data_IF_548087603043
#
_entry.id   IF_548087603043
#
_cell.length_a   1.000
_cell.length_b   1.000
_cell.length_c   1.000
_cell.angle_alpha   90.00
_cell.angle_beta   90.00
_cell.angle_gamma   90.00
#
_symmetry.space_group_name_H-M   'P 1'
#
loop_
_entity.id
_entity.type
_entity.pdbx_description
1 polymer ?
#
# COMPACT_ATOMS: atom_id res chain seq x y z
N UNK A 1 -19.45 -0.54 10.60
CA UNK A 1 -19.28 -1.37 9.76
C UNK A 1 -17.65 -1.10 10.13
N UNK A 2 -16.58 -2.51 9.55
CA UNK A 2 -15.45 -2.52 9.86
C UNK A 2 -14.56 -1.72 8.49
N UNK A 3 -14.14 -1.00 8.38
CA UNK A 3 -13.49 -0.22 7.54
C UNK A 3 -12.13 -0.47 7.08
N UNK A 4 -11.68 -1.58 7.83
CA UNK A 4 -10.08 -2.13 7.63
C UNK A 4 -10.06 -2.95 6.86
N UNK A 5 -11.26 -3.80 6.55
CA UNK A 5 -10.98 -5.31 5.68
C UNK A 5 -10.49 -5.33 4.09
N UNK A 6 -9.80 -4.38 3.50
CA UNK A 6 -9.79 -4.32 1.99
C UNK A 6 -9.18 -3.37 1.91
N UNK A 7 -8.31 -2.16 2.72
CA UNK A 7 -7.53 -1.25 3.15
C UNK A 7 -5.56 -1.80 2.66
N UNK A 8 -5.24 -1.70 1.30
CA UNK A 8 -4.26 -1.99 1.15
C UNK A 8 -3.23 -2.35 2.28
N UNK A 9 -2.30 -3.23 2.61
CA UNK A 9 -1.59 -2.50 3.69
C UNK A 9 0.37 -2.49 3.36
N UNK A 10 0.37 -2.14 2.15
CA UNK A 10 1.28 -1.71 1.21
C UNK A 10 1.17 -1.03 -0.33
N UNK A 11 1.93 0.38 0.16
CA UNK A 11 1.73 1.13 -1.26
C UNK A 11 3.12 1.15 -2.26
N UNK A 12 2.70 0.96 -3.47
CA UNK A 12 3.24 1.15 -4.51
C UNK A 12 4.49 0.08 -4.96
N UNK A 13 5.05 -0.16 -5.64
CA UNK A 13 6.43 -0.37 -6.06
C UNK A 13 7.15 0.21 -6.23
N UNK A 14 8.85 0.35 -5.50
CA UNK A 14 9.70 1.86 -5.07
C UNK A 14 10.98 0.69 -5.80
N UNK A 15 11.57 1.88 -6.57
CA UNK A 15 12.70 1.40 -6.83
C UNK A 15 13.75 1.72 -5.46
N UNK A 16 15.00 0.57 -4.98
CA UNK A 16 16.05 0.61 -4.72
C UNK A 16 16.80 1.48 -4.93
N UNK A 17 17.30 2.83 -4.80
CA UNK A 17 18.69 3.31 -4.94
C UNK A 17 19.16 3.14 -4.29
N UNK A 18 20.04 2.26 -3.03
CA UNK A 18 20.77 2.05 -2.42
C UNK A 18 20.35 0.83 -1.22
N UNK A 19 21.39 0.11 -0.91
CA UNK A 19 21.68 -0.78 0.69
C UNK A 19 22.12 0.39 1.62
N UNK A 20 21.78 0.88 2.64
CA UNK A 20 21.96 1.23 3.74
C UNK A 20 22.12 0.48 4.80
N UNK A 21 23.30 -0.14 5.09
CA UNK A 21 23.75 -1.13 6.07
C UNK A 21 22.95 -2.42 5.98
N UNK A 22 23.66 -3.70 6.29
CA UNK A 22 22.57 -4.88 6.29
C UNK A 22 20.78 -5.04 6.32
N UNK A 23 20.03 -3.93 6.81
CA UNK A 23 18.96 -3.54 7.50
C UNK A 23 17.86 -2.72 7.32
N UNK A 24 18.16 -1.95 6.30
CA UNK A 24 17.95 -0.70 5.41
C UNK A 24 18.06 -0.02 4.03
N UNK A 25 17.05 0.06 3.28
CA UNK A 25 17.30 0.24 1.97
C UNK A 25 16.85 1.96 1.51
N UNK A 26 17.78 2.69 1.20
CA UNK A 26 17.26 3.73 0.12
C UNK A 26 16.31 3.53 -0.75
N UNK A 27 15.18 3.91 -0.92
CA UNK A 27 14.32 4.16 -1.90
C UNK A 27 13.89 5.11 -2.56
N UNK A 28 13.50 5.29 -4.56
CA UNK A 28 13.04 5.82 -5.21
C UNK A 28 12.07 6.64 -4.46
N UNK A 29 11.62 7.31 -3.46
CA UNK A 29 10.10 7.85 -3.45
C UNK A 29 9.70 9.22 -3.99
N UNK A 30 8.61 8.71 -4.53
CA UNK A 30 8.05 10.20 -5.74
C UNK A 30 7.27 11.50 -4.54
N UNK A 31 7.32 12.45 -4.99
CA UNK A 31 7.35 13.90 -4.12
C UNK A 31 5.95 13.67 -3.54
N UNK A 32 5.01 13.31 -3.73
CA UNK A 32 4.22 13.06 -3.21
C UNK A 32 4.22 12.21 -1.53
N UNK A 33 5.36 11.68 -1.24
CA UNK A 33 5.67 11.10 -0.52
C UNK A 33 6.80 11.46 0.20
N UNK A 34 7.12 12.94 -0.29
CA UNK A 34 8.44 13.66 0.72
C UNK A 34 8.15 14.00 1.93
N UNK A 35 7.59 13.97 3.02
CA UNK A 35 7.43 13.95 4.37
C UNK A 35 8.10 12.39 4.75
N UNK A 36 8.27 11.52 4.25
CA UNK A 36 8.42 10.03 4.51
C UNK A 36 10.04 9.65 4.33
N UNK A 37 10.45 9.18 5.22
CA UNK A 37 12.16 9.41 4.98
C UNK A 37 12.21 8.16 3.71
N UNK A 38 12.62 8.29 2.59
CA UNK A 38 13.14 7.67 1.63
C UNK A 38 14.22 5.87 2.25
N UNK A 39 14.57 6.22 3.26
CA UNK A 39 15.49 4.81 3.92
C UNK A 39 14.17 4.38 4.85
N UNK A 40 14.17 3.12 4.93
CA UNK A 40 13.46 2.77 5.25
C UNK A 40 13.85 0.82 5.39
N UNK A 41 13.96 0.69 7.03
CA UNK A 41 14.27 -0.95 7.84
C UNK A 41 13.29 -1.76 6.80
N UNK A 42 14.52 -3.03 7.06
CA UNK A 42 13.82 -4.04 5.96
C UNK A 42 12.25 -4.99 6.43
N UNK A 43 12.25 -4.54 7.53
CA UNK A 43 10.90 -4.84 8.46
C UNK A 43 9.79 -4.30 7.38
N UNK A 44 9.75 -3.01 7.23
CA UNK A 44 9.00 -2.08 6.95
C UNK A 44 8.22 -2.49 5.35
N UNK A 45 9.59 -3.23 4.68
CA UNK A 45 9.37 -3.81 3.08
C UNK A 45 8.72 -4.96 2.54
N UNK A 46 8.27 -4.90 1.51
CA UNK A 46 7.68 -6.19 0.96
C UNK A 46 8.37 -6.34 -0.60
N UNK A 47 8.68 -8.08 -0.38
CA UNK A 47 9.24 -7.73 -2.36
C UNK A 47 7.98 -7.83 -3.01
N UNK A 48 8.56 -7.02 -4.19
CA UNK A 48 7.24 -6.75 -4.98
C UNK A 48 7.86 -8.10 -5.80
N UNK A 49 7.01 -8.82 -6.20
CA UNK A 49 6.87 -10.06 -7.34
C UNK A 49 6.32 -9.50 -8.55
N UNK A 50 5.63 -8.23 -9.03
CA UNK A 50 5.31 -7.92 -10.21
C UNK A 50 6.26 -7.58 -11.28
N UNK A 51 6.08 -7.94 -12.06
CA UNK A 51 7.06 -7.81 -13.54
C UNK A 51 6.58 -6.45 -14.16
N UNK A 52 5.86 -5.72 -13.69
CA UNK A 52 5.45 -4.03 -14.18
C UNK A 52 5.19 -3.52 -13.04
N UNK A 53 5.23 -2.24 -12.87
CA UNK A 53 5.04 -1.22 -11.56
C UNK A 53 3.31 -1.33 -12.04
N UNK A 54 2.66 -2.38 -11.22
CA UNK A 54 1.14 -1.54 -10.72
C UNK A 54 1.15 -0.63 -9.90
N UNK A 55 1.46 0.32 -10.99
CA UNK A 55 1.32 2.12 -10.36
C UNK A 55 -0.49 2.14 -9.84
N UNK A 56 -0.77 1.57 -8.65
CA UNK A 56 -2.02 2.52 -8.02
C UNK A 56 -1.53 4.32 -8.00
N UNK A 57 -2.54 4.77 -8.20
CA UNK A 57 -2.32 6.15 -8.40
C UNK A 57 -1.98 6.79 -7.16
N UNK A 58 -0.83 7.06 -6.50
CA UNK A 58 -0.34 8.11 -5.68
C UNK A 58 -1.04 8.97 -5.67
N UNK A 59 -2.10 9.75 -6.24
CA UNK A 59 -2.61 11.06 -6.47
C UNK A 59 -3.79 11.18 -5.26
N UNK A 60 -4.04 9.69 -4.68
CA UNK A 60 -5.19 9.81 -3.72
C UNK A 60 -4.16 9.43 -2.17
N UNK A 61 -3.04 9.59 -2.07
CA UNK A 61 -2.17 9.25 -1.11
C UNK A 61 -2.42 10.70 0.33
N UNK A 62 -3.18 10.70 1.09
CA UNK A 62 -2.81 11.68 1.98
C UNK A 62 -2.20 11.11 3.50
N UNK A 63 -1.02 11.40 3.91
CA UNK A 63 -0.44 11.24 5.31
C UNK A 63 -0.82 12.27 5.90
N UNK A 64 -1.59 11.79 7.00
CA UNK A 64 -1.90 12.13 8.44
C UNK A 64 -0.72 13.38 9.52
N UNK A 65 -0.80 13.97 10.06
CA UNK A 65 0.81 14.37 10.70
C UNK A 65 1.23 13.20 11.63
N UNK A 66 0.68 12.28 11.65
CA UNK A 66 1.00 11.33 12.62
C UNK A 66 1.58 9.84 11.90
N UNK A 67 1.83 10.73 10.09
CA UNK A 67 1.77 9.86 9.05
C UNK A 67 1.48 8.60 8.65
N UNK A 68 0.26 8.37 9.30
CA UNK A 68 -0.95 7.29 9.12
C UNK A 68 -1.11 7.30 7.19
N UNK A 69 -1.53 6.36 6.94
CA UNK A 69 -1.48 6.51 5.27
C UNK A 69 -3.51 6.11 5.45
N UNK A 70 -4.01 7.57 5.03
CA UNK A 70 -5.59 7.30 4.33
C UNK A 70 -5.28 7.16 3.19
N UNK A 71 -5.87 6.39 2.82
CA UNK A 71 -6.47 5.46 1.01
C UNK A 71 -7.78 6.00 1.19
N UNK A 72 -8.25 5.85 -0.27
CA UNK A 72 -9.74 6.01 0.03
C UNK A 72 -10.10 4.34 -0.57
N UNK A 73 -11.00 3.38 0.25
CA UNK A 73 -11.31 2.53 -0.29
C UNK A 73 -11.99 2.04 -1.26
N UNK A 74 -11.32 1.65 -2.06
CA UNK A 74 -12.11 1.63 -3.64
C UNK A 74 -13.22 0.97 -3.66
N UNK A 75 -14.20 1.13 -4.14
CA UNK A 75 -16.09 0.71 -3.93
C UNK A 75 -15.83 -0.61 -4.43
N UNK A 76 -16.45 -1.53 -4.27
CA UNK A 76 -16.83 -3.08 -4.77
C UNK A 76 -17.41 -2.91 -5.62
N UNK A 77 -17.78 -2.97 -6.82
CA UNK A 77 -18.30 -2.79 -7.97
C UNK A 77 -19.60 -3.96 -8.10
N UNK A 78 -18.83 -4.66 -7.42
CA UNK A 78 -19.50 -6.54 -8.19
C UNK A 78 -19.37 -7.38 -6.98
N UNK A 79 -20.69 -7.41 -6.35
CA UNK A 79 -20.90 -7.60 -5.00
C UNK A 79 -21.95 -8.96 -5.34
N UNK A 80 -21.14 -10.44 -5.79
CA UNK A 80 -22.56 -11.84 -6.11
C UNK A 80 -23.04 -12.07 -4.95
N UNK A 81 -24.43 -11.65 -4.19
CA UNK A 81 -24.90 -12.29 -3.32
C UNK A 81 -25.53 -13.46 -3.26
N UNK A 82 -24.22 -14.14 -3.06
CA UNK A 82 -25.37 -15.99 -2.86
C UNK A 82 -25.95 -16.27 -1.98
N UNK A 83 -27.36 -16.67 -2.65
CA UNK A 83 -28.45 -16.88 -1.39
C UNK A 83 -28.04 -18.63 -1.05
N UNK A 84 -27.85 -18.78 -0.09
CA UNK A 84 -27.71 -19.98 0.26
C UNK A 84 -29.04 -20.42 0.70
N UNK A 85 -29.23 -21.87 0.25
CA UNK A 85 -30.73 -22.49 0.30
C UNK A 85 -30.26 -22.64 2.22
N UNK A 86 -32.13 -22.50 2.73
CA UNK A 86 -31.99 -22.48 3.95
C UNK A 86 -32.20 -24.37 3.90
N UNK A 87 -31.82 -25.08 4.46
CA UNK A 87 -32.44 -26.54 4.92
C UNK A 87 -33.53 -26.67 5.69
N UNK A 88 -34.69 -27.19 5.37
CA UNK A 88 -36.44 -27.17 5.60
C UNK A 88 -35.79 -28.20 7.28
#
# INVERSE_FOLDING_TARGET
GKREKLNPRYVGPFKVLEMIVDVAYKLDLPEELSRVHNTLHVSNLKKCHADEPLAVPLAGLHFDDKLQFMEEPVEIVDCEVKRLKQSQ
#
